data_IF_163192828572
#
_entry.id   IF_163192828572
#
_cell.length_a   1.000
_cell.length_b   1.000
_cell.length_c   1.000
_cell.angle_alpha   90.00
_cell.angle_beta   90.00
_cell.angle_gamma   90.00
#
_symmetry.space_group_name_H-M   'P 1'
#
loop_
_entity.id
_entity.type
_entity.pdbx_description
1 polymer ?
#
# COMPACT_ATOMS: atom_id res chain seq x y z
N UNK A 1 15.73 1.74 3.12
CA UNK A 1 13.91 1.19 3.36
C UNK A 1 13.42 2.54 2.46
N UNK A 2 12.55 2.15 1.66
CA UNK A 2 11.58 3.43 0.79
C UNK A 2 10.57 2.98 1.39
N UNK A 3 9.66 4.27 1.70
CA UNK A 3 8.31 3.94 2.12
C UNK A 3 7.50 4.65 1.19
N UNK A 4 6.35 4.48 0.75
CA UNK A 4 5.10 5.01 0.08
C UNK A 4 4.11 5.52 0.88
N UNK A 5 3.59 6.69 0.50
CA UNK A 5 2.48 7.14 0.61
C UNK A 5 0.91 6.46 0.24
N UNK A 6 -0.13 6.18 1.21
CA UNK A 6 -1.21 5.34 1.04
C UNK A 6 -2.03 5.72 1.00
N UNK A 7 -3.72 5.90 0.96
CA UNK A 7 -4.48 6.22 0.90
C UNK A 7 -5.00 7.01 2.32
N UNK A 8 -4.50 5.94 3.09
CA UNK A 8 -4.49 6.47 4.84
C UNK A 8 -3.78 7.30 5.09
N UNK A 9 -2.44 7.56 4.40
CA UNK A 9 -1.74 9.08 5.16
C UNK A 9 -1.91 10.12 4.12
N UNK A 10 -2.60 10.04 3.05
CA UNK A 10 -3.63 11.13 2.34
C UNK A 10 -4.70 11.41 3.20
N UNK A 11 -5.57 10.51 3.50
CA UNK A 11 -6.87 10.88 4.78
C UNK A 11 -6.21 11.41 5.78
N UNK A 12 -4.70 10.94 6.53
CA UNK A 12 -4.50 12.02 7.65
C UNK A 12 -3.79 13.12 7.37
N UNK A 13 -3.70 13.26 5.94
CA UNK A 13 -2.82 15.03 6.21
C UNK A 13 -4.16 15.79 5.03
N UNK A 14 -5.16 15.21 5.04
CA UNK A 14 -6.37 16.30 4.60
C UNK A 14 -7.68 16.34 5.86
N UNK A 15 -6.81 15.55 7.10
CA UNK A 15 -7.64 15.46 8.10
C UNK A 15 -6.49 16.60 9.22
N UNK A 16 -5.11 16.81 9.05
CA UNK A 16 -4.77 17.55 9.62
C UNK A 16 -4.71 19.02 8.83
N UNK A 17 -4.78 19.05 8.13
CA UNK A 17 -4.82 20.62 6.75
C UNK A 17 -6.03 20.94 6.48
N UNK A 18 -7.27 20.21 6.81
CA UNK A 18 -8.22 20.52 6.53
C UNK A 18 -9.72 20.41 7.06
N UNK A 19 -9.46 19.48 8.03
CA UNK A 19 -10.17 19.03 9.01
C UNK A 19 -11.10 17.39 8.46
N UNK A 20 -10.64 16.97 7.51
CA UNK A 20 -11.78 16.35 7.12
C UNK A 20 -11.51 14.91 8.04
N UNK A 21 -12.87 14.72 8.40
CA UNK A 21 -12.68 13.49 9.25
C UNK A 21 -13.04 11.94 8.78
N UNK A 22 -12.92 12.27 7.54
CA UNK A 22 -12.98 10.39 6.66
C UNK A 22 -11.95 9.67 7.48
N UNK A 23 -10.93 10.27 7.57
CA UNK A 23 -9.66 9.45 8.34
C UNK A 23 -10.27 8.71 9.38
N UNK A 24 -10.79 9.67 10.50
CA UNK A 24 -11.16 8.69 11.58
C UNK A 24 -11.91 7.59 11.76
N UNK A 25 -12.78 7.36 10.48
CA UNK A 25 -13.20 6.27 10.02
C UNK A 25 -12.63 5.07 9.73
N UNK A 26 -10.99 5.27 9.41
CA UNK A 26 -10.53 4.75 8.68
C UNK A 26 -8.97 4.22 9.73
N UNK A 27 -9.35 4.52 11.01
CA UNK A 27 -7.85 4.19 11.82
C UNK A 27 -7.81 4.78 12.39
N UNK A 28 -7.91 6.79 12.21
CA UNK A 28 -7.66 7.82 12.60
C UNK A 28 -7.74 8.17 13.82
N UNK A 29 -8.84 7.52 14.76
CA UNK A 29 -8.88 7.52 15.99
C UNK A 29 -7.71 7.18 17.14
N UNK A 30 -7.51 5.53 16.11
CA UNK A 30 -6.79 4.46 17.27
C UNK A 30 -5.10 5.31 16.90
N UNK A 31 -4.96 5.95 15.67
CA UNK A 31 -3.50 6.50 15.40
C UNK A 31 -3.38 7.86 16.53
N UNK A 32 -4.56 8.68 16.77
CA UNK A 32 -4.46 10.06 17.61
C UNK A 32 -4.12 8.96 18.86
N UNK A 33 -4.93 8.45 19.62
CA UNK A 33 -4.63 8.06 20.60
C UNK A 33 -2.66 7.39 21.09
N UNK A 34 -2.94 6.61 19.67
CA UNK A 34 -1.07 6.74 19.83
C UNK A 34 0.03 7.60 19.67
N UNK A 35 -0.37 8.07 19.10
CA UNK A 35 0.53 9.70 19.02
C UNK A 35 0.20 10.72 19.98
N UNK A 36 -0.64 10.17 20.64
CA UNK A 36 -0.74 11.60 21.89
C UNK A 36 0.15 10.41 23.45
N UNK A 37 0.24 9.16 22.90
CA UNK A 37 0.87 8.26 24.09
C UNK A 37 2.30 8.34 23.83
N UNK A 38 2.77 8.30 22.35
CA UNK A 38 4.06 8.22 22.35
C UNK A 38 4.67 9.46 22.16
N UNK A 39 4.22 10.55 21.58
CA UNK A 39 4.64 11.42 21.52
C UNK A 39 4.00 12.66 22.68
N UNK A 40 4.96 13.22 23.61
CA UNK A 40 4.95 14.25 24.60
C UNK A 40 5.01 15.52 23.79
N UNK A 41 5.57 15.81 23.12
CA UNK A 41 5.53 16.96 22.05
C UNK A 41 4.94 16.90 20.93
N UNK A 42 3.80 18.30 20.99
CA UNK A 42 3.40 18.23 19.55
C UNK A 42 4.37 18.86 18.43
N UNK A 43 4.84 19.62 18.39
CA UNK A 43 6.41 19.66 17.85
C UNK A 43 6.72 18.25 16.53
N UNK A 44 7.45 17.50 17.65
CA UNK A 44 7.75 16.14 17.25
C UNK A 44 6.59 15.67 16.60
N UNK A 45 5.41 14.73 17.16
CA UNK A 45 4.67 14.48 16.48
C UNK A 45 3.99 15.35 14.80
N UNK A 46 4.19 16.44 15.11
CA UNK A 46 3.87 17.10 13.44
C UNK A 46 5.02 16.84 12.53
N UNK A 47 6.39 16.68 13.15
CA UNK A 47 7.56 16.46 12.38
C UNK A 47 6.88 15.24 11.69
N UNK A 48 6.48 13.70 12.72
CA UNK A 48 6.45 12.77 11.80
C UNK A 48 5.34 13.04 10.71
N UNK A 49 4.16 13.58 11.16
CA UNK A 49 3.09 13.70 10.27
C UNK A 49 3.32 14.20 8.98
N UNK A 50 4.01 15.28 8.70
CA UNK A 50 4.85 15.57 7.45
C UNK A 50 5.40 14.87 6.99
N UNK A 51 6.72 14.48 7.23
CA UNK A 51 7.47 12.82 6.96
C UNK A 51 5.98 11.65 6.04
N UNK A 52 5.19 11.32 6.96
CA UNK A 52 4.58 10.59 5.86
C UNK A 52 3.63 10.87 4.89
N UNK A 53 3.33 12.54 4.75
CA UNK A 53 2.42 13.12 3.81
C UNK A 53 3.16 13.31 2.85
N UNK A 54 4.49 13.66 3.18
CA UNK A 54 5.56 13.71 1.42
C UNK A 54 6.47 12.65 1.44
N UNK A 55 5.65 10.99 2.29
CA UNK A 55 6.11 10.22 1.28
C UNK A 55 5.93 10.32 -0.32
N UNK A 56 6.60 9.40 -1.48
CA UNK A 56 6.79 9.32 -2.57
C UNK A 56 5.32 8.31 -2.90
N UNK A 57 4.47 8.66 -4.40
CA UNK A 57 3.64 7.99 -4.60
C UNK A 57 4.15 6.83 -5.11
N UNK A 58 4.71 6.61 -5.56
CA UNK A 58 5.70 5.30 -5.96
C UNK A 58 7.01 5.14 -6.10
N UNK A 59 7.68 4.09 -6.49
CA UNK A 59 9.60 3.93 -6.46
C UNK A 59 9.87 2.99 -7.57
N UNK A 60 10.97 3.30 -8.40
CA UNK A 60 11.39 2.46 -9.38
C UNK A 60 12.48 2.18 -9.33
N UNK A 61 13.31 0.77 -8.87
CA UNK A 61 14.30 0.55 -8.76
C UNK A 61 14.39 -0.64 -10.42
N UNK A 62 15.59 -1.04 -10.55
CA UNK A 62 16.21 -2.15 -12.09
C UNK A 62 15.28 -2.85 -12.47
N UNK A 63 14.22 -3.61 -11.38
CA UNK A 63 13.38 -4.41 -12.42
C UNK A 63 11.67 -4.27 -11.63
N UNK A 64 11.33 -3.68 -10.86
CA UNK A 64 10.28 -3.44 -10.74
C UNK A 64 10.10 -2.21 -9.81
N UNK A 65 8.32 -1.20 -10.41
CA UNK A 65 7.89 -0.75 -10.19
C UNK A 65 6.84 -0.50 -8.74
N UNK A 66 6.87 0.28 -7.84
CA UNK A 66 6.25 0.01 -6.65
C UNK A 66 5.14 1.22 -6.30
N UNK A 67 4.00 0.46 -6.02
CA UNK A 67 2.69 2.22 -5.51
C UNK A 67 1.77 1.47 -4.84
N UNK A 68 1.10 2.33 -4.30
CA UNK A 68 0.39 1.62 -2.57
C UNK A 68 -1.00 0.87 -3.62
N UNK A 69 -1.84 1.73 -4.69
CA UNK A 69 -2.71 1.16 -5.46
C UNK A 69 -2.61 0.67 -7.08
N UNK A 70 -2.66 1.88 -7.65
CA UNK A 70 -2.29 1.31 -8.88
C UNK A 70 -1.83 3.05 -9.56
N UNK A 71 -1.97 2.47 -11.24
CA UNK A 71 -1.02 3.43 -12.03
C UNK A 71 -2.05 3.85 -13.12
N UNK A 72 -2.23 5.44 -13.69
CA UNK A 72 -3.15 5.94 -14.23
C UNK A 72 -2.10 5.67 -16.08
N UNK A 73 -2.71 4.90 -16.44
CA UNK A 73 -1.37 4.82 -17.88
C UNK A 73 -1.96 6.00 -18.98
N UNK A 74 -2.42 7.02 -18.62
CA UNK A 74 -2.73 8.12 -19.39
C UNK A 74 -1.72 9.73 -18.98
N UNK A 75 -0.71 9.41 -18.10
CA UNK A 75 -0.13 9.98 -17.29
C UNK A 75 1.37 9.28 -17.46
N UNK A 76 2.53 10.48 -17.57
CA UNK A 76 4.14 9.55 -17.88
C UNK A 76 4.30 9.20 -16.03
N UNK A 77 4.95 7.82 -15.94
CA UNK A 77 5.69 7.04 -14.75
C UNK A 77 5.65 8.20 -13.27
N UNK A 78 6.51 8.84 -13.92
CA UNK A 78 6.79 9.76 -12.65
C UNK A 78 6.31 11.52 -12.32
N UNK A 79 4.76 11.19 -13.00
CA UNK A 79 4.56 12.16 -12.93
C UNK A 79 2.78 12.15 -12.86
N UNK A 80 3.22 11.24 -12.24
CA UNK A 80 1.20 10.57 -11.54
C UNK A 80 0.23 11.50 -10.79
N UNK A 81 -0.83 11.50 -10.62
CA UNK A 81 -1.66 12.30 -9.86
C UNK A 81 -1.85 11.20 -8.68
N UNK A 82 -1.76 12.29 -7.83
CA UNK A 82 -2.04 11.52 -6.16
C UNK A 82 -3.38 11.05 -6.53
N UNK A 83 -4.19 10.63 -7.12
CA UNK A 83 -5.31 9.97 -6.97
C UNK A 83 -5.37 8.75 -6.93
N UNK A 84 -4.04 7.85 -7.95
CA UNK A 84 -3.62 6.52 -8.05
C UNK A 84 -3.65 5.84 -6.57
N UNK A 85 -3.74 6.30 -5.63
CA UNK A 85 -3.51 5.73 -4.24
C UNK A 85 -4.68 5.59 -3.98
N UNK A 86 -5.93 6.04 -4.63
CA UNK A 86 -7.40 5.96 -4.58
C UNK A 86 -8.09 4.81 -5.47
N UNK A 87 -6.86 4.24 -6.95
CA UNK A 87 -7.63 3.73 -7.24
C UNK A 87 -8.14 2.30 -7.26
N UNK A 88 -9.46 1.48 -7.37
CA UNK A 88 -9.92 0.51 -7.21
C UNK A 88 -9.36 -0.65 -7.70
N UNK A 89 -9.23 -1.99 -7.34
CA UNK A 89 -8.54 -2.73 -7.84
C UNK A 89 -9.13 -3.13 -8.88
N UNK A 90 -10.68 -3.19 -9.18
CA UNK A 90 -11.21 -3.22 -10.05
C UNK A 90 -10.74 -2.22 -11.96
N UNK A 91 -10.50 -0.74 -11.44
CA UNK A 91 -10.22 0.09 -12.05
C UNK A 91 -8.77 -0.48 -12.70
N UNK A 92 -7.99 -0.51 -11.69
CA UNK A 92 -6.73 -0.90 -12.35
C UNK A 92 -6.43 -2.50 -13.25
N UNK A 93 -7.21 -3.52 -12.65
CA UNK A 93 -7.22 -4.17 -13.18
C UNK A 93 -7.74 -4.51 -14.55
N UNK A 94 -9.16 -3.36 -15.05
CA UNK A 94 -9.26 -3.22 -16.21
C UNK A 94 -8.56 -2.91 -17.10
N UNK A 95 -7.63 -2.36 -16.59
CA UNK A 95 -6.06 -1.70 -17.83
C UNK A 95 -5.74 -3.22 -18.33
N UNK A 96 -5.35 -2.96 -19.99
CA UNK A 96 -4.50 -4.08 -20.49
C UNK A 96 -3.25 -4.01 -19.75
N UNK A 97 -2.76 -5.49 -19.59
CA UNK A 97 -1.56 -5.57 -19.58
C UNK A 97 -0.58 -4.84 -20.64
N UNK A 98 -0.90 -5.10 -21.35
CA UNK A 98 0.83 -4.69 -22.61
C UNK A 98 0.64 -3.15 -22.55
N UNK A 99 -0.44 -2.21 -22.00
CA UNK A 99 -0.74 -0.56 -21.47
C UNK A 99 0.36 -0.39 -20.38
N UNK A 100 0.11 -0.88 -19.48
CA UNK A 100 1.18 -1.19 -18.24
C UNK A 100 2.49 -1.36 -18.43
N UNK A 101 2.69 -2.31 -19.44
CA UNK A 101 3.84 -2.67 -19.51
C UNK A 101 4.92 -1.56 -20.51
N UNK A 102 4.16 -1.38 -21.65
CA UNK A 102 4.68 -0.19 -21.95
C UNK A 102 4.95 1.05 -21.37
N UNK A 103 3.61 1.48 -19.98
CA UNK A 103 4.05 2.45 -18.68
C UNK A 103 5.66 2.44 -18.04
N UNK A 104 5.61 0.96 -17.84
CA UNK A 104 7.02 0.84 -16.66
C UNK A 104 8.23 -0.04 -17.54
N UNK A 105 8.22 0.13 -18.76
CA UNK A 105 9.05 -0.21 -19.67
C UNK A 105 9.53 -1.86 -19.59
N UNK A 106 8.25 -2.57 -19.40
CA UNK A 106 8.14 -4.11 -18.81
C UNK A 106 8.45 -4.37 -17.14
N UNK A 107 8.24 -3.45 -16.41
CA UNK A 107 8.81 -3.52 -15.16
C UNK A 107 7.39 -4.67 -14.92
N UNK A 108 7.23 -5.14 -13.88
CA UNK A 108 6.32 -5.42 -12.77
C UNK A 108 6.30 -4.23 -11.81
N UNK A 109 4.97 -4.56 -11.50
CA UNK A 109 4.10 -3.29 -11.14
C UNK A 109 3.56 -4.19 -9.71
N UNK A 110 4.25 -3.89 -8.45
CA UNK A 110 4.05 -4.02 -6.79
C UNK A 110 3.23 -3.37 -6.20
N UNK A 111 1.98 -3.98 -5.70
CA UNK A 111 0.96 -3.27 -5.08
C UNK A 111 0.42 -3.65 -4.09
N UNK A 112 -0.77 -2.71 -3.41
CA UNK A 112 -1.29 -3.33 -2.20
C UNK A 112 -2.94 -2.69 -2.44
N UNK A 113 -2.98 -2.08 -1.47
CA UNK A 113 -4.61 -0.88 -1.45
C UNK A 113 -5.95 -2.28 -0.86
N UNK A 114 -5.75 -3.03 -1.77
CA UNK A 114 -6.92 -4.18 -1.94
C UNK A 114 -6.78 -5.16 -1.68
N UNK A 115 -6.97 -5.86 -0.31
CA UNK A 115 -6.56 -7.04 0.74
C UNK A 115 -6.61 -7.94 -0.51
N UNK A 116 -5.84 -9.50 -0.19
CA UNK A 116 -5.87 -10.65 -0.64
C UNK A 116 -5.73 -11.75 0.20
N UNK A 117 -6.17 -12.79 0.32
CA UNK A 117 -5.97 -13.81 0.61
C UNK A 117 -4.50 -14.69 0.52
N UNK A 118 -4.33 -14.45 -0.97
CA UNK A 118 -3.18 -15.22 -1.52
C UNK A 118 -2.51 -14.39 -2.28
N UNK A 119 -1.09 -13.97 -2.69
CA UNK A 119 -0.77 -13.16 -3.27
C UNK A 119 -0.21 -13.84 -4.41
N UNK A 120 -0.87 -13.42 -6.08
CA UNK A 120 -1.37 -14.07 -7.15
C UNK A 120 -0.13 -12.87 -8.18
N UNK A 121 0.83 -12.98 -8.94
CA UNK A 121 1.14 -12.67 -9.86
C UNK A 121 0.68 -13.06 -11.44
N UNK A 122 0.12 -12.08 -11.74
CA UNK A 122 -0.14 -11.84 -13.51
C UNK A 122 0.87 -11.49 -14.49
N UNK A 123 1.86 -11.74 -14.05
CA UNK A 123 3.35 -11.47 -15.64
C UNK A 123 3.37 -9.79 -15.11
N UNK A 124 2.17 -8.93 -14.79
CA UNK A 124 2.46 -7.83 -14.91
C UNK A 124 2.20 -6.63 -13.29
N UNK A 125 1.04 -7.71 -12.59
CA UNK A 125 0.42 -6.87 -11.41
C UNK A 125 1.35 -7.82 -10.42
N UNK A 126 1.45 -7.17 -9.26
CA UNK A 126 1.89 -8.39 -7.81
C UNK A 126 1.33 -7.64 -6.96
N UNK A 127 -0.14 -7.75 -6.70
CA UNK A 127 -0.99 -7.44 -4.80
C UNK A 127 -0.01 -8.03 -3.49
N UNK A 128 0.21 -7.60 -3.04
CA UNK A 128 1.14 -7.54 -1.62
C UNK A 128 0.03 -7.43 -0.58
N UNK A 129 -0.69 -6.61 -0.16
CA UNK A 129 -1.70 -6.57 0.83
C UNK A 129 -1.99 -7.56 1.23
N UNK A 130 -2.25 -7.91 2.35
CA UNK A 130 -2.53 -8.99 3.18
C UNK A 130 -3.90 -8.90 4.15
N UNK A 131 -4.09 -7.71 3.83
CA UNK A 131 -4.85 -7.46 5.04
C UNK A 131 -4.80 -7.39 6.27
N UNK A 132 -4.07 -6.88 7.13
CA UNK A 132 -3.03 -6.77 8.57
C UNK A 132 -4.22 -6.31 9.48
N UNK A 133 -5.57 -5.34 9.03
CA UNK A 133 -6.78 -4.69 9.68
C UNK A 133 -7.80 -4.87 9.78
N UNK A 134 -7.87 -5.06 8.07
CA UNK A 134 -9.11 -4.93 7.34
C UNK A 134 -9.88 -6.18 6.89
N UNK A 135 -9.75 -7.50 7.24
CA UNK A 135 -10.74 -8.65 7.17
C UNK A 135 -11.27 -8.91 8.98
N UNK A 136 -12.84 -8.95 8.59
CA UNK A 136 -13.88 -9.11 9.66
C UNK A 136 -13.30 -10.39 11.14
N UNK A 137 -12.93 -11.78 10.11
CA UNK A 137 -12.25 -12.29 10.80
C UNK A 137 -11.06 -12.18 11.09
N UNK A 138 -10.42 -12.14 12.16
CA UNK A 138 -9.15 -11.95 12.98
C UNK A 138 -8.00 -12.86 12.84
N UNK A 139 -8.27 -13.74 12.54
CA UNK A 139 -7.56 -15.60 12.27
C UNK A 139 -7.48 -14.79 10.68
N UNK A 140 -7.99 -14.49 9.61
CA UNK A 140 -7.63 -13.78 8.18
C UNK A 140 -6.46 -13.32 7.94
N UNK A 141 -6.38 -12.11 8.79
CA UNK A 141 -5.65 -11.00 8.60
C UNK A 141 -4.18 -11.27 8.74
N UNK A 142 -3.39 -10.72 8.05
CA UNK A 142 -1.91 -10.77 7.76
C UNK A 142 -0.94 -9.99 7.44
N UNK A 143 0.39 -9.70 8.29
CA UNK A 143 1.10 -9.07 7.70
C UNK A 143 2.12 -9.74 6.62
N UNK A 144 1.79 -9.76 5.58
CA UNK A 144 3.51 -10.13 4.25
C UNK A 144 4.65 -9.52 4.49
N UNK A 145 5.04 -10.22 4.10
CA UNK A 145 6.81 -10.01 3.73
C UNK A 145 7.10 -10.52 2.09
N UNK A 146 7.35 -9.77 1.39
CA UNK A 146 7.60 -10.65 -0.10
C UNK A 146 8.68 -10.30 -0.51
N UNK A 147 9.37 -11.90 -0.66
CA UNK A 147 10.83 -11.64 -1.52
C UNK A 147 10.25 -11.57 -2.84
N UNK A 148 10.40 -10.41 -3.68
CA UNK A 148 9.97 -10.37 -5.42
C UNK A 148 10.94 -11.01 -6.10
N UNK A 149 12.22 -10.80 -5.78
CA UNK A 149 13.16 -12.12 -6.54
C UNK A 149 13.17 -13.60 -6.55
N UNK A 150 12.72 -14.15 -5.26
CA UNK A 150 12.46 -15.21 -4.86
C UNK A 150 11.05 -15.85 -5.54
N UNK A 151 9.63 -14.83 -5.65
CA UNK A 151 8.45 -15.20 -5.91
C UNK A 151 8.00 -16.43 -4.38
N UNK A 152 8.26 -16.21 -3.59
CA UNK A 152 8.33 -15.98 -1.74
C UNK A 152 7.53 -15.18 -1.06
N UNK A 153 6.27 -15.60 0.26
CA UNK A 153 6.53 -14.64 0.81
C UNK A 153 6.15 -15.22 2.40
N UNK A 154 6.17 -14.45 3.39
CA UNK A 154 5.89 -14.62 4.83
C UNK A 154 4.52 -14.37 5.07
N UNK A 155 4.23 -14.91 5.74
CA UNK A 155 2.84 -14.07 6.54
C UNK A 155 2.86 -14.15 8.11
N UNK A 156 2.48 -13.05 8.47
CA UNK A 156 2.13 -13.55 9.68
C UNK A 156 1.01 -12.79 10.18
N UNK A 157 0.07 -14.22 11.14
CA UNK A 157 -0.88 -14.34 11.27
C UNK A 157 -1.19 -13.86 12.86
N UNK A 158 -1.06 -12.31 13.11
CA UNK A 158 -1.07 -11.60 14.17
C UNK A 158 -1.92 -12.36 15.41
N UNK A 159 -3.09 -12.24 15.26
CA UNK A 159 -4.28 -13.10 15.89
C UNK A 159 -3.90 -14.84 16.41
N UNK A 160 -3.22 -15.17 15.55
CA UNK A 160 -3.01 -16.92 16.03
C UNK A 160 -1.57 -16.91 16.43
N UNK A 161 -0.58 -15.83 16.60
CA UNK A 161 0.91 -15.87 16.72
C UNK A 161 1.69 -16.82 15.85
N UNK A 162 1.40 -16.79 14.43
CA UNK A 162 1.66 -17.65 13.73
C UNK A 162 2.39 -17.38 12.50
N UNK A 163 3.18 -17.46 11.78
CA UNK A 163 4.24 -17.26 10.68
C UNK A 163 4.17 -19.03 9.64
N UNK A 164 3.58 -18.42 8.40
CA UNK A 164 3.55 -18.91 7.38
C UNK A 164 3.86 -18.67 6.08
N UNK A 165 5.02 -19.73 5.60
CA UNK A 165 6.08 -19.19 4.12
C UNK A 165 4.55 -19.90 3.17
N UNK A 166 4.95 -19.00 1.93
CA UNK A 166 4.21 -19.15 0.63
C UNK A 166 4.76 -19.03 -0.55
N UNK A 167 4.06 -19.93 -1.48
CA UNK A 167 4.89 -19.18 -2.43
C UNK A 167 3.75 -18.55 -3.44
N UNK A 168 3.98 -17.85 -3.92
CA UNK A 168 3.47 -16.29 -5.16
C UNK A 168 2.71 -17.51 -6.24
N UNK A 169 1.17 -17.37 -6.16
CA UNK A 169 0.67 -18.22 -7.45
C UNK A 169 0.98 -16.95 -8.81
N UNK A 170 1.35 -18.42 -9.50
CA UNK A 170 1.09 -17.77 -11.07
C UNK A 170 -0.17 -17.95 -11.68
N UNK A 171 -0.91 -16.47 -12.40
CA UNK A 171 -1.98 -16.95 -13.17
C UNK A 171 -1.77 -17.14 -14.86
#
# INVERSE_FOLDING_TARGET
MIALIGNHEEMMRDYYQHGDKLWLKHGGVDTLKDFSRTFADESEKHTYIEWACGLPLLYEDDEFVYTHAGLNPHEPLHQQNRSIIWMSESDFYSIPKPVLQRLTDNKPIVHGHTPVERIYFDGVRLNCDMGSNTYSIKEERGLGLVNVSEMTYIVYKTALNKIETRNVNLM
#
